data_IF_831121425914
#
_entry.id   IF_831121425914
#
_cell.length_a   1.000
_cell.length_b   1.000
_cell.length_c   1.000
_cell.angle_alpha   90.00
_cell.angle_beta   90.00
_cell.angle_gamma   90.00
#
_symmetry.space_group_name_H-M   'P 1'
#
loop_
_entity.id
_entity.type
_entity.pdbx_description
1 polymer ?
#
# COMPACT_ATOMS: atom_id res chain seq x y z
N UNK A 1 11.46 -12.33 16.11
CA UNK A 1 10.14 -13.03 15.71
C UNK A 1 10.18 -12.87 14.88
N UNK A 2 9.29 -14.17 14.12
CA UNK A 2 9.54 -14.27 12.49
C UNK A 2 8.55 -13.36 11.86
N UNK A 3 8.55 -12.89 11.11
CA UNK A 3 8.11 -11.86 10.68
C UNK A 3 6.78 -12.31 9.18
N UNK A 4 5.57 -12.07 9.39
CA UNK A 4 4.93 -12.28 8.06
C UNK A 4 3.92 -11.66 8.35
N UNK A 5 3.95 -10.36 6.81
CA UNK A 5 2.75 -9.56 6.88
C UNK A 5 1.58 -9.99 5.49
N UNK A 6 0.27 -9.92 5.92
CA UNK A 6 -0.80 -10.39 4.63
C UNK A 6 -1.58 -9.18 4.34
N UNK A 7 -1.29 -8.52 3.57
CA UNK A 7 -1.57 -7.48 2.95
C UNK A 7 -2.66 -7.33 1.97
N UNK A 8 -3.50 -6.41 2.01
CA UNK A 8 -4.93 -6.28 1.14
C UNK A 8 -4.62 -4.81 0.40
N UNK A 9 -4.24 -3.87 -0.71
CA UNK A 9 -3.96 -3.05 -1.00
C UNK A 9 -5.06 -2.75 -2.03
N UNK A 10 -6.72 -2.07 -2.04
CA UNK A 10 -7.51 -1.54 -2.82
C UNK A 10 -7.78 -0.07 -3.28
N UNK A 11 -8.32 -0.07 -3.97
CA UNK A 11 -8.94 1.16 -4.44
C UNK A 11 -9.39 1.37 -6.08
N UNK A 12 -9.29 2.89 -6.64
CA UNK A 12 -9.43 2.59 -7.71
C UNK A 12 -8.60 2.34 -9.38
N UNK A 13 -8.73 1.69 -10.44
CA UNK A 13 -8.34 1.92 -11.63
C UNK A 13 -7.07 3.03 -11.95
N UNK A 14 -5.83 3.36 -11.45
CA UNK A 14 -5.57 5.09 -11.69
C UNK A 14 -4.54 5.29 -10.47
N UNK A 15 -4.73 4.42 -9.57
CA UNK A 15 -4.86 4.76 -7.93
C UNK A 15 -3.50 4.35 -7.54
N UNK A 16 -2.78 3.57 -8.64
CA UNK A 16 -1.37 3.04 -8.60
C UNK A 16 -1.11 1.77 -7.45
N UNK A 17 -2.19 1.33 -7.11
CA UNK A 17 -2.88 0.21 -6.54
C UNK A 17 -1.57 -1.09 -6.85
N UNK A 18 -1.79 -1.45 -7.71
CA UNK A 18 -0.89 -2.63 -8.32
C UNK A 18 0.16 -2.79 -8.20
N UNK A 19 1.10 -1.63 -8.78
CA UNK A 19 2.42 -1.08 -8.41
C UNK A 19 2.40 -0.51 -7.27
N UNK A 20 1.69 -0.09 -6.45
CA UNK A 20 2.38 0.12 -5.16
C UNK A 20 2.90 -1.23 -4.31
N UNK A 21 1.95 -2.36 -4.39
CA UNK A 21 2.38 -3.77 -4.31
C UNK A 21 3.53 -4.30 -4.77
N UNK A 22 3.55 -3.90 -6.43
CA UNK A 22 4.68 -4.63 -7.04
C UNK A 22 6.34 -3.93 -6.24
N UNK A 23 6.42 -2.86 -6.11
CA UNK A 23 7.26 -2.18 -5.67
C UNK A 23 7.26 -2.57 -4.48
N UNK A 24 6.64 -2.92 -3.46
CA UNK A 24 6.66 -3.65 -1.94
C UNK A 24 7.06 -4.90 -1.93
N UNK A 25 6.65 -6.21 -3.33
CA UNK A 25 7.25 -6.98 -2.99
C UNK A 25 8.36 -7.05 -3.43
N UNK A 26 9.18 -6.07 -4.91
CA UNK A 26 10.27 -6.31 -5.15
C UNK A 26 11.50 -5.26 -3.57
N UNK A 27 10.77 -4.78 -2.96
CA UNK A 27 11.57 -3.90 -1.81
C UNK A 27 12.05 -5.48 -1.39
N UNK A 28 11.17 -6.43 -0.93
CA UNK A 28 11.08 -7.20 -0.11
C UNK A 28 11.93 -8.61 -0.40
N UNK A 29 12.37 -9.09 -1.69
CA UNK A 29 12.96 -9.39 -2.77
C UNK A 29 14.44 -9.12 -2.41
N UNK A 30 15.26 -7.73 -2.00
CA UNK A 30 16.16 -7.34 -2.08
C UNK A 30 16.72 -7.48 -0.74
N UNK A 31 15.73 -7.83 -0.15
CA UNK A 31 15.91 -8.16 1.46
C UNK A 31 15.86 -9.84 2.12
N UNK A 32 15.78 -10.35 0.85
CA UNK A 32 15.55 -11.97 0.79
C UNK A 32 14.47 -12.76 1.58
N UNK A 33 13.48 -11.99 1.32
CA UNK A 33 12.28 -12.13 1.63
C UNK A 33 11.28 -13.11 0.91
N UNK A 34 10.75 -13.78 1.23
CA UNK A 34 9.54 -14.73 0.52
C UNK A 34 8.56 -13.89 0.15
N UNK A 35 8.10 -13.54 -1.03
CA UNK A 35 6.85 -12.91 -1.38
C UNK A 35 5.94 -13.34 -2.47
N UNK A 36 4.70 -13.09 -2.16
CA UNK A 36 3.95 -13.45 -2.92
C UNK A 36 3.07 -12.04 -3.64
N UNK A 37 2.68 -11.76 -4.71
CA UNK A 37 1.92 -10.45 -5.37
C UNK A 37 1.33 -11.20 -6.04
N UNK A 38 -0.45 -10.98 -5.58
CA UNK A 38 -1.54 -11.53 -6.55
C UNK A 38 -2.51 -10.28 -6.62
N UNK A 39 -2.47 -9.86 -7.78
CA UNK A 39 -3.43 -8.98 -8.20
C UNK A 39 -4.60 -9.36 -8.70
N UNK A 40 -5.51 -8.37 -8.22
CA UNK A 40 -6.96 -8.66 -9.02
C UNK A 40 -7.56 -7.79 -9.28
N UNK A 41 -8.24 -7.69 -10.66
CA UNK A 41 -8.89 -6.28 -11.43
C UNK A 41 -10.40 -7.03 -11.80
N UNK A 42 -11.14 -6.33 -12.16
CA UNK A 42 -12.01 -6.60 -13.14
C UNK A 42 -11.54 -6.63 -15.02
N UNK A 43 -12.95 -6.88 -15.69
CA UNK A 43 -12.67 -6.33 -16.96
C UNK A 43 -12.68 -4.64 -17.30
N UNK A 44 -13.51 -3.89 -15.99
CA UNK A 44 -13.65 -2.38 -16.17
C UNK A 44 -12.08 -1.93 -15.93
N UNK A 45 -11.40 -1.80 -17.19
CA UNK A 45 -9.89 -1.12 -16.85
C UNK A 45 -9.93 0.47 -16.37
N UNK A 46 -11.16 1.09 -16.05
CA UNK A 46 -11.00 2.47 -15.79
C UNK A 46 -11.91 2.74 -15.16
N UNK A 47 -12.16 2.97 -13.80
CA UNK A 47 -13.09 3.28 -12.88
C UNK A 47 -13.75 2.03 -11.67
N UNK A 48 -13.35 1.02 -12.56
CA UNK A 48 -13.69 -0.42 -11.66
C UNK A 48 -12.48 -0.26 -10.40
N UNK A 49 -13.19 -0.86 -9.23
CA UNK A 49 -11.91 -1.54 -8.25
C UNK A 49 -11.25 -2.38 -8.96
N UNK A 50 -9.84 -2.00 -8.43
CA UNK A 50 -8.41 -2.73 -8.40
C UNK A 50 -7.88 -2.93 -6.87
N UNK A 51 -7.40 -4.45 -6.82
CA UNK A 51 -7.13 -5.21 -5.54
C UNK A 51 -5.91 -5.38 -5.86
N UNK A 52 -4.63 -5.86 -4.87
CA UNK A 52 -3.73 -6.60 -5.22
C UNK A 52 -3.40 -6.84 -3.39
N UNK A 53 -2.82 -8.34 -3.18
CA UNK A 53 -2.55 -9.21 -1.93
C UNK A 53 -1.18 -9.38 -2.26
N UNK A 54 -0.40 -8.76 -1.25
CA UNK A 54 0.58 -9.46 -1.21
C UNK A 54 0.85 -9.75 0.36
N UNK A 55 2.18 -10.62 0.73
CA UNK A 55 2.55 -11.41 1.65
C UNK A 55 3.69 -11.18 1.55
N UNK A 56 4.66 -10.89 2.68
CA UNK A 56 5.86 -10.59 2.83
C UNK A 56 6.10 -11.40 4.55
N UNK A 57 6.86 -12.32 3.93
CA UNK A 57 7.36 -13.29 5.20
C UNK A 57 8.84 -13.73 5.09
N UNK A 58 9.25 -13.99 6.57
CA UNK A 58 10.92 -14.36 6.69
C UNK A 58 10.81 -16.02 6.55
N UNK A 59 9.32 -16.80 6.30
CA UNK A 59 9.46 -18.18 5.89
C UNK A 59 8.69 -18.12 4.58
N UNK A 60 8.83 -19.29 4.16
CA UNK A 60 8.58 -20.20 2.77
C UNK A 60 6.79 -19.88 3.28
N UNK A 61 6.20 -19.47 1.90
CA UNK A 61 4.97 -19.31 1.78
C UNK A 61 4.18 -20.49 1.30
N UNK A 62 3.13 -21.07 2.33
CA UNK A 62 2.34 -22.21 1.36
C UNK A 62 1.35 -22.03 0.37
N UNK A 63 0.70 -20.68 0.74
CA UNK A 63 -0.35 -20.10 0.22
C UNK A 63 -0.25 -19.13 -0.46
N UNK A 64 -0.45 -18.41 -1.69
CA UNK A 64 -0.92 -16.57 -1.63
C UNK A 64 -2.22 -16.24 -1.63
N UNK A 65 -3.17 -17.41 -1.52
CA UNK A 65 -4.70 -17.01 -1.07
C UNK A 65 -4.99 -16.87 0.15
N UNK A 66 -5.47 -15.67 0.24
CA UNK A 66 -5.91 -14.83 1.45
C UNK A 66 -7.37 -14.80 1.81
N UNK A 67 -8.16 -15.40 3.38
CA UNK A 67 -9.28 -14.65 3.38
C UNK A 67 -9.98 -13.39 4.65
N UNK A 68 -8.67 -13.37 4.78
CA UNK A 68 -8.44 -11.98 5.94
C UNK A 68 -6.90 -11.96 5.78
N UNK A 69 -6.58 -10.24 6.48
CA UNK A 69 -5.16 -9.26 6.19
C UNK A 69 -5.18 -9.18 7.61
N UNK A 70 -3.82 -9.26 7.95
CA UNK A 70 -2.97 -8.32 9.10
C UNK A 70 -3.10 -6.85 8.46
N UNK A 71 -3.36 -6.28 7.45
CA UNK A 71 -2.53 -4.80 7.40
C UNK A 71 -3.75 -4.66 6.08
N UNK A 72 -4.66 -3.69 5.81
CA UNK A 72 -5.09 -3.36 4.57
C UNK A 72 -5.23 -1.94 4.51
N UNK A 73 -4.59 -1.25 2.96
CA UNK A 73 -4.65 -0.29 2.68
C UNK A 73 -6.10 -0.04 1.70
N UNK A 74 -6.36 1.28 1.89
CA UNK A 74 -7.94 1.41 1.21
C UNK A 74 -7.42 2.88 0.75
N UNK A 75 -8.13 3.11 -0.71
CA UNK A 75 -7.93 3.91 -0.94
C UNK A 75 -9.34 4.94 -1.88
N UNK A 76 -10.88 4.14 -1.39
CA UNK A 76 -11.46 4.38 -1.97
C UNK A 76 -12.78 3.85 -1.11
N UNK A 77 -14.25 4.46 -0.82
CA UNK A 77 -15.41 4.12 -1.02
C UNK A 77 -15.61 2.33 -0.79
N UNK A 78 -15.98 1.70 -2.02
CA UNK A 78 -15.98 0.65 -2.30
C UNK A 78 -15.49 -0.07 -1.65
N UNK A 79 -13.99 0.03 -1.54
CA UNK A 79 -12.62 -0.91 -1.20
C UNK A 79 -12.92 -1.10 0.21
N UNK A 80 -13.24 0.31 0.91
CA UNK A 80 -13.60 0.04 2.24
C UNK A 80 -14.86 -1.04 2.61
N UNK A 81 -16.21 -0.71 2.35
CA UNK A 81 -17.28 -1.33 2.46
C UNK A 81 -16.51 -3.28 2.02
N UNK A 82 -16.00 -3.46 1.41
CA UNK A 82 -15.22 -4.79 1.00
C UNK A 82 -14.40 -5.61 1.95
N UNK A 83 -13.76 -4.96 2.18
CA UNK A 83 -12.52 -5.24 2.63
C UNK A 83 -12.22 -5.29 4.51
N UNK A 84 -13.53 -4.24 4.97
CA UNK A 84 -13.06 -3.51 6.42
C UNK A 84 -13.14 -5.34 7.31
N UNK A 85 -13.90 -6.06 6.69
CA UNK A 85 -14.92 -7.03 7.93
C UNK A 85 -13.72 -8.37 7.66
N UNK A 86 -12.62 -7.81 6.65
CA UNK A 86 -11.83 -9.25 6.47
C UNK A 86 -10.02 -8.90 6.77
N UNK A 87 -10.16 -7.37 7.55
CA UNK A 87 -8.68 -7.37 8.74
C UNK A 87 -8.87 -8.39 9.99
N UNK A 88 -7.81 -9.07 9.91
CA UNK A 88 -7.91 -9.74 11.37
C UNK A 88 -8.11 -9.06 12.58
N UNK A 89 -8.71 -9.32 13.84
CA UNK A 89 -8.89 -8.59 15.08
C UNK A 89 -7.01 -8.41 15.45
N UNK A 90 -7.33 -6.98 15.92
CA UNK A 90 -5.90 -6.30 16.40
C UNK A 90 -5.22 -6.14 15.01
N UNK A 91 -5.85 -6.36 13.70
CA UNK A 91 -5.29 -5.78 12.83
C UNK A 91 -4.70 -4.61 12.57
N UNK A 92 -4.55 -3.69 11.37
CA UNK A 92 -4.41 -2.31 11.02
C UNK A 92 -4.91 -2.09 9.59
N UNK A 93 -5.87 -0.79 9.71
CA UNK A 93 -6.19 -0.51 8.48
C UNK A 93 -5.42 1.42 8.20
N UNK A 94 -5.27 1.32 6.94
CA UNK A 94 -4.97 2.62 6.22
C UNK A 94 -5.80 2.92 5.52
N UNK A 95 -5.67 4.11 5.70
CA UNK A 95 -6.87 4.47 4.57
C UNK A 95 -6.77 6.54 3.80
N UNK A 96 -6.86 6.63 2.65
CA UNK A 96 -6.83 7.50 2.12
C UNK A 96 -8.14 8.65 2.11
N UNK A 97 -7.81 9.48 3.34
CA UNK A 97 -8.97 10.57 3.51
C UNK A 97 -9.69 11.16 2.23
N UNK A 98 -9.10 11.05 1.54
CA UNK A 98 -10.05 11.92 0.21
C UNK A 98 -10.48 11.12 -0.03
N UNK A 99 -10.51 9.59 -0.06
CA UNK A 99 -11.58 8.33 -0.90
C UNK A 99 -12.37 7.79 -0.11
N UNK A 100 -12.45 8.00 0.78
CA UNK A 100 -13.15 8.15 2.00
C UNK A 100 -14.21 8.61 2.30
N UNK A 101 -15.76 8.31 2.26
CA UNK A 101 -16.65 9.28 2.56
C UNK A 101 -17.46 8.90 4.68
N UNK A 102 -17.42 7.65 4.56
CA UNK A 102 -18.15 6.83 5.59
C UNK A 102 -16.62 6.36 6.18
N UNK A 103 -16.70 6.92 7.22
CA UNK A 103 -15.38 6.15 8.26
C UNK A 103 -15.42 4.96 8.46
N UNK A 104 -14.32 4.08 8.89
CA UNK A 104 -14.24 2.97 9.24
C UNK A 104 -15.51 2.59 10.62
N UNK A 105 -15.77 1.35 10.96
CA UNK A 105 -16.30 1.57 12.23
C UNK A 105 -16.39 0.30 12.43
N UNK A 106 -15.43 -0.57 12.61
CA UNK A 106 -14.63 -1.21 13.60
C UNK A 106 -13.65 -0.79 14.49
N UNK A 107 -13.59 -1.55 15.87
CA UNK A 107 -13.28 -0.59 16.76
C UNK A 107 -12.02 -1.56 17.72
N UNK A 108 -12.03 -2.91 16.72
CA UNK A 108 -10.91 -3.81 17.18
C UNK A 108 -10.02 -4.09 16.17
N UNK A 109 -9.54 -2.94 15.24
CA UNK A 109 -8.44 -2.61 14.74
C UNK A 109 -7.64 -1.40 15.20
N UNK A 110 -6.86 -1.68 14.57
CA UNK A 110 -5.55 -0.20 14.49
C UNK A 110 -6.06 0.47 13.50
N UNK A 111 -6.60 2.11 13.27
CA UNK A 111 -6.66 2.63 12.00
C UNK A 111 -6.13 3.88 12.22
N UNK A 112 -5.64 4.34 10.70
CA UNK A 112 -4.76 5.08 10.60
C UNK A 112 -5.44 5.62 9.19
N UNK A 113 -5.53 7.52 9.26
CA UNK A 113 -5.70 7.92 8.20
C UNK A 113 -4.29 8.52 7.27
N UNK A 114 -4.33 9.14 5.98
CA UNK A 114 -3.23 9.56 5.40
C UNK A 114 -3.85 10.36 4.48
N UNK A 115 -3.31 11.81 4.36
CA UNK A 115 -4.43 12.23 3.03
C UNK A 115 -3.20 12.87 2.29
N UNK A 116 -2.74 11.72 1.40
CA UNK A 116 -2.04 11.39 0.24
C UNK A 116 -2.76 12.04 -0.87
N UNK A 117 -3.73 12.14 -1.06
CA UNK A 117 -4.26 13.03 -2.61
C UNK A 117 -3.85 14.10 -2.33
N UNK A 118 -3.98 14.85 -1.08
CA UNK A 118 -3.47 16.46 -0.59
C UNK A 118 -2.23 16.84 -0.80
N UNK A 119 -1.49 15.50 -0.44
CA UNK A 119 0.12 16.00 0.17
C UNK A 119 0.45 16.26 -1.61
N UNK A 120 -0.06 14.67 -2.22
CA UNK A 120 0.59 14.63 -3.59
C UNK A 120 0.41 15.91 -4.51
N UNK A 121 -1.20 16.40 -4.76
CA UNK A 121 -1.57 18.13 -4.67
C UNK A 121 -0.66 19.27 -3.86
N UNK A 122 -0.16 19.27 -3.52
CA UNK A 122 1.00 20.41 -2.44
C UNK A 122 2.16 19.61 -3.21
N UNK A 123 2.63 19.12 -3.70
CA UNK A 123 3.73 18.27 -3.85
C UNK A 123 4.16 18.58 -5.82
N UNK A 124 2.62 18.94 -6.31
CA UNK A 124 2.95 18.71 -7.88
C UNK A 124 3.41 17.89 -8.27
N UNK A 125 2.92 16.89 -7.50
CA UNK A 125 3.25 15.35 -7.76
C UNK A 125 1.88 14.07 -7.95
N UNK A 126 0.96 14.62 -8.69
CA UNK A 126 -0.09 13.37 -8.59
C UNK A 126 0.28 11.95 -8.90
N UNK A 127 1.37 11.55 -9.79
CA UNK A 127 1.72 10.50 -10.39
C UNK A 127 2.37 9.59 -8.92
N UNK A 128 3.13 10.39 -8.31
CA UNK A 128 3.73 9.83 -6.77
C UNK A 128 2.52 9.77 -5.60
N UNK A 129 1.28 9.44 -5.81
CA UNK A 129 -0.01 9.42 -4.62
C UNK A 129 0.40 8.11 -4.56
N UNK A 130 0.64 7.00 -4.97
CA UNK A 130 0.94 5.34 -4.52
C UNK A 130 2.33 5.66 -4.05
N UNK A 131 3.34 6.78 -3.72
CA UNK A 131 4.20 6.30 -3.13
C UNK A 131 4.12 7.10 -2.03
N UNK A 132 3.08 8.38 -1.90
CA UNK A 132 3.04 8.72 -0.24
C UNK A 132 2.61 7.52 0.37
N UNK A 133 1.39 6.94 0.15
CA UNK A 133 0.92 5.70 0.88
C UNK A 133 1.82 4.73 1.14
N UNK A 134 2.95 4.52 0.18
CA UNK A 134 3.41 2.91 0.66
C UNK A 134 4.40 3.97 1.70
N UNK A 135 4.56 5.16 1.56
CA UNK A 135 5.49 5.72 3.05
C UNK A 135 4.98 5.63 3.81
N UNK A 136 3.59 5.91 3.91
CA UNK A 136 2.43 5.66 5.08
C UNK A 136 2.42 4.29 5.82
N UNK A 137 2.12 3.41 5.02
CA UNK A 137 2.45 1.88 5.55
C UNK A 137 3.43 1.58 6.07
N UNK A 138 4.73 1.94 5.53
CA UNK A 138 5.85 1.42 5.53
C UNK A 138 6.24 2.70 7.26
N UNK A 139 6.26 3.56 7.61
CA UNK A 139 5.87 4.14 8.92
C UNK A 139 5.12 3.32 9.81
N UNK A 140 3.93 2.90 9.94
CA UNK A 140 3.19 1.98 10.29
C UNK A 140 3.57 0.67 10.72
N UNK A 141 4.25 0.14 9.35
CA UNK A 141 4.48 -1.48 9.27
C UNK A 141 6.28 -1.48 8.69
N UNK A 142 6.62 -1.34 9.34
CA UNK A 142 8.26 -0.99 8.64
C UNK A 142 8.72 -2.43 8.27
N UNK A 143 8.65 -2.85 6.94
CA UNK A 143 8.00 -4.28 6.36
C UNK A 143 9.54 -4.68 5.35
N UNK A 144 10.20 -3.40 4.99
CA UNK A 144 11.27 -2.99 3.92
C UNK A 144 11.75 -1.79 4.43
N UNK A 145 13.71 -1.51 3.98
CA UNK A 145 14.11 0.22 4.01
C UNK A 145 13.53 0.53 3.30
N UNK A 146 13.56 1.71 3.44
CA UNK A 146 13.14 3.16 2.44
C UNK A 146 14.35 2.99 0.82
N UNK A 147 15.29 2.32 1.36
CA UNK A 147 16.62 2.43 0.28
C UNK A 147 16.19 0.79 -0.57
N UNK A 148 15.66 0.20 -0.61
CA UNK A 148 15.07 -1.47 -0.90
C UNK A 148 13.94 -1.25 -1.72
N UNK A 149 13.41 0.09 -1.46
CA UNK A 149 12.33 0.11 -2.45
C UNK A 149 12.62 1.69 -3.68
N UNK A 150 13.37 2.45 -3.17
CA UNK A 150 14.23 3.02 -4.03
C UNK A 150 14.95 1.90 -5.07
N UNK A 151 15.53 0.77 -4.37
CA UNK A 151 16.62 -0.45 -5.32
C UNK A 151 15.47 -0.84 -6.52
N UNK A 152 14.25 -0.86 -5.99
CA UNK A 152 12.94 -1.68 -6.31
C UNK A 152 12.43 -0.77 -7.85
N UNK A 153 12.58 0.45 -6.81
CA UNK A 153 11.88 1.78 -8.06
C UNK A 153 12.58 1.94 -9.52
N UNK A 154 14.28 1.72 -9.30
CA UNK A 154 15.20 1.68 -10.14
C UNK A 154 14.79 0.19 -11.32
N UNK A 155 14.91 -0.71 -10.38
CA UNK A 155 14.70 -2.41 -11.67
C UNK A 155 13.56 -2.03 -12.18
N UNK A 156 12.10 -1.63 -11.83
CA UNK A 156 10.81 -1.61 -12.51
C UNK A 156 10.11 -0.48 -13.12
N UNK A 157 11.07 0.40 -12.90
CA UNK A 157 10.65 1.77 -13.71
C UNK A 157 11.62 1.49 -14.96
N UNK A 158 11.12 1.53 -16.34
CA UNK A 158 11.97 2.30 -17.48
C UNK A 158 13.00 3.11 -16.99
N UNK A 159 14.48 3.20 -17.83
CA UNK A 159 15.10 4.22 -17.95
C UNK A 159 15.06 5.65 -18.06
N UNK A 160 14.36 5.63 -18.64
CA UNK A 160 13.50 7.09 -19.46
C UNK A 160 12.94 7.90 -18.01
N UNK A 161 12.44 7.02 -16.88
CA UNK A 161 11.86 7.75 -16.02
C UNK A 161 11.98 7.64 -14.71
N UNK A 162 13.74 7.11 -14.66
CA UNK A 162 14.57 7.23 -13.59
C UNK A 162 14.84 8.74 -13.08
N UNK A 163 14.87 9.62 -13.87
CA UNK A 163 14.26 10.74 -13.52
C UNK A 163 12.91 11.52 -12.36
N UNK A 164 12.65 10.64 -12.01
CA UNK A 164 11.13 10.74 -11.45
C UNK A 164 11.75 10.05 -9.87
N UNK A 165 12.87 9.06 -9.55
CA UNK A 165 13.11 8.51 -8.30
C UNK A 165 13.47 9.61 -7.31
N UNK A 166 14.17 10.50 -7.53
CA UNK A 166 13.97 11.46 -5.94
C UNK A 166 12.88 12.47 -5.44
N UNK A 167 12.00 12.37 -6.79
CA UNK A 167 10.60 12.77 -6.57
C UNK A 167 9.31 11.81 -5.92
N UNK A 168 10.06 10.03 -6.21
CA UNK A 168 9.18 9.03 -5.55
C UNK A 168 9.92 8.96 -4.38
N UNK A 169 11.07 9.18 -3.90
CA UNK A 169 11.79 9.22 -2.60
C UNK A 169 10.77 10.31 -2.06
N UNK A 170 10.84 11.53 -1.85
CA UNK A 170 10.18 12.52 -1.15
C UNK A 170 9.06 12.23 -0.76
N UNK A 171 8.04 11.62 -2.39
CA UNK A 171 6.87 11.08 -1.97
C UNK A 171 6.55 10.29 -0.80
N UNK A 172 7.32 9.25 -0.76
CA UNK A 172 7.93 8.19 0.42
C UNK A 172 7.57 8.54 1.48
N UNK A 173 8.78 9.76 1.48
CA UNK A 173 8.96 10.13 2.86
C UNK A 173 8.20 10.82 3.47
N UNK A 174 7.46 11.67 2.67
CA UNK A 174 6.13 12.69 3.05
C UNK A 174 4.80 11.62 3.36
N UNK A 175 4.85 10.26 3.07
CA UNK A 175 3.96 10.03 3.59
C UNK A 175 4.42 9.42 4.76
N UNK A 176 5.31 8.64 5.25
CA UNK A 176 5.84 8.70 6.50
C UNK A 176 5.66 9.40 7.51
N UNK A 177 5.89 10.77 7.06
CA UNK A 177 5.37 12.18 8.32
C UNK A 177 3.96 12.35 8.23
N UNK A 178 2.98 12.41 7.17
CA UNK A 178 1.38 12.54 7.32
C UNK A 178 0.75 11.62 8.13
N UNK A 179 0.85 10.44 7.57
CA UNK A 179 0.44 9.14 8.57
C UNK A 179 0.05 9.51 9.79
N UNK A 180 -1.15 9.78 10.07
CA UNK A 180 -1.80 9.77 11.52
C UNK A 180 -2.39 8.52 12.93
N UNK A 181 -2.56 8.07 13.14
CA UNK A 181 -3.45 7.10 13.70
C UNK A 181 -4.94 8.30 14.04
N UNK A 182 -6.02 7.60 13.86
CA UNK A 182 -7.38 7.60 14.41
C UNK A 182 -7.96 7.48 15.40
N UNK A 183 -8.45 8.19 16.50
CA UNK A 183 -8.90 7.93 17.74
C UNK A 183 -10.18 6.22 17.54
#
# INVERSE_FOLDING_TARGET
MVMKEEIIIAGFGGQGVLSMGKILAYAALVEDKEVTWMPSYGPEQRGGTANVTVIVSDNKISSPILSMYDTAVILNQPSLEKFEQRIKPGGTLIYDGYGISTPPSRKDITVYRIDAMDAAAEMKAAKAFNMIVLGGLLKVRPLVEVEDVLHALRKTLPERHHHLIPMNEAALRKGMEIICATD
#
